data_IF_392945500629
#
_entry.id   IF_392945500629
#
_cell.length_a   1.000
_cell.length_b   1.000
_cell.length_c   1.000
_cell.angle_alpha   90.00
_cell.angle_beta   90.00
_cell.angle_gamma   90.00
#
_symmetry.space_group_name_H-M   'P 1'
#
loop_
_entity.id
_entity.type
_entity.pdbx_description
1 polymer ?
#
# COMPACT_ATOMS: atom_id res chain seq x y z
N UNK A 1 8.12 69.75 -4.02
CA UNK A 1 6.93 68.70 -3.29
C UNK A 1 7.53 67.64 -2.44
N UNK A 2 7.15 67.36 -1.40
CA UNK A 2 7.61 66.39 -0.51
C UNK A 2 9.06 65.81 -0.57
N UNK A 3 9.77 65.07 0.73
CA UNK A 3 9.87 65.50 2.11
C UNK A 3 11.17 64.36 2.76
N UNK A 4 11.06 64.69 3.49
CA UNK A 4 12.72 64.20 4.42
C UNK A 4 12.94 62.80 5.13
N UNK A 5 13.19 62.14 5.01
CA UNK A 5 14.21 60.75 5.99
C UNK A 5 13.31 59.75 6.47
N UNK A 6 14.23 58.18 6.25
CA UNK A 6 14.29 57.54 7.38
C UNK A 6 15.15 56.33 6.64
N UNK A 7 16.35 56.08 7.21
CA UNK A 7 16.77 55.21 7.98
C UNK A 7 16.05 53.88 7.56
N UNK A 8 17.09 53.02 7.05
CA UNK A 8 16.52 51.26 6.85
C UNK A 8 17.54 50.55 8.14
N UNK A 9 17.04 50.31 8.73
CA UNK A 9 17.40 49.77 9.98
C UNK A 9 17.69 48.27 10.17
N UNK A 10 18.86 47.58 10.15
CA UNK A 10 19.59 46.62 10.15
C UNK A 10 18.42 45.31 11.37
N UNK A 11 17.44 44.81 10.92
CA UNK A 11 17.27 43.24 11.99
C UNK A 11 17.62 42.41 11.17
N UNK A 12 18.40 41.79 12.49
CA UNK A 12 19.35 40.55 12.36
C UNK A 12 18.62 39.58 12.22
N UNK A 13 18.58 38.28 11.28
CA UNK A 13 18.16 37.32 11.04
C UNK A 13 18.27 36.45 12.57
N UNK A 14 17.61 36.79 13.61
CA UNK A 14 17.26 35.73 14.53
C UNK A 14 17.25 34.30 14.75
N UNK A 15 18.61 33.84 14.98
CA UNK A 15 18.41 32.09 15.23
C UNK A 15 17.19 31.78 16.23
N UNK A 16 16.49 31.86 15.96
CA UNK A 16 14.91 31.35 16.55
C UNK A 16 15.09 29.83 15.88
N UNK A 17 15.44 28.71 16.54
CA UNK A 17 14.71 27.45 17.27
C UNK A 17 15.00 26.77 15.57
N UNK A 18 15.88 25.55 15.84
CA UNK A 18 15.86 24.81 14.69
C UNK A 18 14.57 23.77 15.92
N UNK A 19 13.43 23.76 16.02
CA UNK A 19 12.39 23.36 16.64
C UNK A 19 12.35 21.92 15.75
N UNK A 20 13.07 21.14 16.25
CA UNK A 20 12.74 19.35 16.16
C UNK A 20 11.91 19.67 15.74
N UNK A 21 10.98 19.04 14.27
CA UNK A 21 9.63 18.71 14.89
C UNK A 21 9.57 17.45 15.44
N UNK A 22 8.90 17.32 16.85
CA UNK A 22 8.46 15.98 17.35
C UNK A 22 8.44 15.18 15.91
N UNK A 23 8.65 13.43 15.74
CA UNK A 23 8.81 12.82 14.94
C UNK A 23 7.10 12.72 15.85
N UNK A 24 6.19 13.42 15.48
CA UNK A 24 4.34 12.62 16.21
C UNK A 24 4.56 11.13 15.35
N UNK A 25 4.13 10.66 15.94
CA UNK A 25 3.49 9.05 15.20
C UNK A 25 2.95 9.34 14.35
N UNK A 26 3.31 9.29 12.97
CA UNK A 26 2.33 9.09 12.31
C UNK A 26 0.75 8.71 12.51
N UNK A 27 -0.32 8.79 12.55
CA UNK A 27 -1.43 8.23 13.35
C UNK A 27 -1.20 7.59 12.16
N UNK A 28 -1.21 5.98 12.49
CA UNK A 28 -1.19 5.53 11.05
C UNK A 28 -1.59 5.25 9.89
N UNK A 29 -0.90 5.77 8.82
CA UNK A 29 -1.42 6.22 7.45
C UNK A 29 -2.66 5.45 7.52
N UNK A 30 -3.94 5.81 7.60
CA UNK A 30 -4.86 4.68 6.92
C UNK A 30 -4.67 4.24 5.81
N UNK A 31 -4.59 2.77 5.47
CA UNK A 31 -4.65 2.64 4.00
C UNK A 31 -6.10 2.31 4.00
N UNK A 32 -6.53 2.82 2.66
CA UNK A 32 -7.90 2.27 2.16
C UNK A 32 -7.22 1.14 0.99
N UNK A 33 -8.41 -0.04 0.76
CA UNK A 33 -8.20 -0.71 -0.37
C UNK A 33 -9.10 -0.91 -1.21
N UNK A 34 -8.86 -0.27 -2.58
CA UNK A 34 -9.68 -0.23 -4.01
C UNK A 34 -9.81 -1.92 -4.83
N UNK A 35 -11.25 -2.40 -4.62
CA UNK A 35 -11.32 -3.46 -5.48
C UNK A 35 -11.50 -3.26 -6.75
N UNK A 36 -11.16 -3.69 -7.59
CA UNK A 36 -10.83 -3.30 -9.03
C UNK A 36 -11.52 -4.74 -9.81
N UNK A 37 -12.26 -4.72 -10.66
CA UNK A 37 -13.02 -5.96 -11.09
C UNK A 37 -12.78 -6.04 -12.58
N UNK A 38 -11.28 -6.27 -12.99
CA UNK A 38 -10.64 -6.17 -14.25
C UNK A 38 -9.94 -7.38 -14.60
N UNK A 39 -10.23 -8.28 -15.28
CA UNK A 39 -9.29 -9.43 -15.21
C UNK A 39 -7.64 -9.13 -15.85
N UNK A 40 -6.94 -9.39 -15.09
CA UNK A 40 -5.34 -9.11 -15.14
C UNK A 40 -4.58 -9.91 -14.82
N UNK A 41 -3.02 -9.86 -15.63
CA UNK A 41 -1.98 -10.40 -15.24
C UNK A 41 -1.49 -10.14 -13.89
N UNK A 42 -0.87 -10.48 -13.40
CA UNK A 42 -0.35 -9.96 -11.83
C UNK A 42 0.82 -8.57 -12.09
N UNK A 43 1.32 -8.69 -13.01
CA UNK A 43 1.89 -7.39 -13.31
C UNK A 43 1.66 -6.06 -14.08
N UNK A 44 0.82 -6.62 -15.28
CA UNK A 44 -0.30 -5.52 -15.14
C UNK A 44 -1.34 -4.92 -14.33
N UNK A 45 -2.12 -5.84 -13.53
CA UNK A 45 -2.52 -5.37 -12.53
C UNK A 45 -1.83 -4.39 -11.44
N UNK A 46 -0.40 -4.79 -11.33
CA UNK A 46 1.12 -3.68 -10.48
C UNK A 46 0.92 -2.68 -11.17
N UNK A 47 0.93 -2.91 -12.61
CA UNK A 47 1.03 -1.29 -13.48
C UNK A 47 -0.30 -0.44 -13.30
N UNK A 48 -1.53 -0.98 -13.29
CA UNK A 48 -2.72 -0.16 -13.32
C UNK A 48 -2.71 0.18 -11.79
N UNK A 49 -2.24 -0.30 -10.86
CA UNK A 49 -2.66 0.06 -9.14
C UNK A 49 -1.44 1.28 -9.58
N UNK A 50 -0.46 1.15 -9.79
CA UNK A 50 0.84 2.54 -9.71
C UNK A 50 0.26 3.59 -10.35
N UNK A 51 -0.49 3.12 -11.44
CA UNK A 51 -0.71 4.42 -12.44
C UNK A 51 -2.29 5.23 -12.02
N UNK A 52 -3.04 4.06 -11.22
CA UNK A 52 -4.17 4.81 -11.11
C UNK A 52 -4.43 5.30 -9.17
N UNK A 53 -3.52 4.72 -8.48
CA UNK A 53 -3.32 3.91 -7.20
C UNK A 53 -1.42 4.54 -6.17
N UNK A 54 -1.57 3.50 -5.00
CA UNK A 54 -0.37 3.59 -4.93
C UNK A 54 0.58 2.59 -5.57
N UNK A 55 0.04 1.19 -5.16
CA UNK A 55 0.12 0.07 -5.68
C UNK A 55 -0.69 -1.25 -5.53
N UNK A 56 -0.13 -2.28 -5.83
CA UNK A 56 -1.42 -3.66 -5.30
C UNK A 56 -1.14 -3.64 -3.97
N UNK A 57 -2.12 -4.40 -3.30
CA UNK A 57 -2.59 -4.83 -1.66
C UNK A 57 -1.62 -4.93 -0.70
N UNK A 58 -0.78 -4.25 -0.21
CA UNK A 58 -0.09 -5.08 0.78
C UNK A 58 -0.77 -5.17 2.31
N UNK A 59 -0.97 -6.50 3.05
CA UNK A 59 -1.38 -6.82 3.78
C UNK A 59 -0.76 -6.71 5.20
N UNK A 60 -0.94 -6.13 5.83
CA UNK A 60 0.04 -5.59 7.05
C UNK A 60 -0.03 -6.65 8.24
N UNK A 61 -1.01 -6.65 8.04
CA UNK A 61 -1.89 -7.30 9.96
C UNK A 61 -2.82 -7.72 9.59
N UNK A 62 -4.02 -8.31 11.13
CA UNK A 62 -5.29 -9.08 10.58
C UNK A 62 -6.22 -7.82 10.25
N UNK A 63 -5.93 -6.50 10.69
CA UNK A 63 -7.25 -5.53 10.95
C UNK A 63 -7.23 -5.43 8.73
N UNK A 64 -6.03 -5.13 8.16
CA UNK A 64 -5.70 -4.50 6.80
C UNK A 64 -6.67 -6.00 6.36
N UNK A 65 -6.86 -6.97 6.89
CA UNK A 65 -6.85 -8.36 6.23
C UNK A 65 -8.34 -8.39 6.24
N UNK A 66 -9.09 -7.43 7.55
CA UNK A 66 -10.18 -7.74 7.26
C UNK A 66 -10.83 -6.49 6.41
N UNK A 67 -9.91 -5.14 6.43
CA UNK A 67 -10.70 -3.93 5.56
C UNK A 67 -10.46 -4.54 3.81
N UNK A 68 -9.20 -5.54 3.65
CA UNK A 68 -9.72 -6.00 2.38
C UNK A 68 -10.79 -7.09 2.11
N UNK A 69 -11.27 -8.06 3.18
CA UNK A 69 -12.36 -9.09 3.24
C UNK A 69 -13.63 -7.79 2.90
N UNK A 70 -13.79 -6.85 3.62
CA UNK A 70 -15.06 -6.21 3.20
C UNK A 70 -14.76 -4.88 2.21
N UNK A 71 -13.45 -5.05 1.38
CA UNK A 71 -14.01 -4.38 0.03
C UNK A 71 -14.45 -4.85 -1.32
N UNK A 72 -14.50 -6.38 -0.84
CA UNK A 72 -14.78 -7.39 -2.14
C UNK A 72 -16.43 -7.85 -2.05
N UNK A 73 -17.04 -7.41 -2.93
CA UNK A 73 -18.58 -7.68 -2.91
C UNK A 73 -18.78 -8.99 -3.23
N UNK A 74 -17.91 -9.94 -3.29
CA UNK A 74 -18.22 -11.56 -4.06
C UNK A 74 -17.51 -12.48 -3.59
N UNK A 75 -17.78 -13.89 -3.13
CA UNK A 75 -16.16 -14.97 -3.04
C UNK A 75 -15.84 -15.19 -4.13
N UNK A 76 -14.15 -14.59 -4.11
CA UNK A 76 -13.29 -15.36 -5.43
C UNK A 76 -11.93 -15.07 -5.04
N UNK A 77 -11.13 -15.42 -6.00
CA UNK A 77 -9.93 -15.05 -5.74
C UNK A 77 -8.88 -13.74 -6.87
N UNK A 78 -8.37 -13.15 -5.95
CA UNK A 78 -8.38 -11.56 -5.84
C UNK A 78 -6.51 -11.36 -6.13
N UNK A 79 -5.94 -10.34 -6.59
CA UNK A 79 -4.78 -10.37 -6.90
C UNK A 79 -4.35 -9.10 -5.51
N UNK A 80 -2.94 -9.74 -4.95
CA UNK A 80 -2.34 -8.59 -3.38
C UNK A 80 -0.94 -8.39 -4.38
N UNK A 81 -0.33 -7.43 -3.32
CA UNK A 81 0.36 -6.93 -4.30
C UNK A 81 2.00 -8.54 -3.28
N UNK A 82 1.62 -9.33 -2.69
CA UNK A 82 2.97 -9.91 -2.23
C UNK A 82 3.33 -10.27 -3.52
N UNK A 83 4.75 -10.56 -3.90
CA UNK A 83 5.59 -11.33 -4.52
C UNK A 83 6.85 -11.88 -4.23
N UNK A 84 7.63 -12.85 -4.58
CA UNK A 84 8.72 -13.52 -4.24
C UNK A 84 9.93 -13.10 -4.76
N UNK A 85 10.94 -12.82 -4.19
CA UNK A 85 12.25 -13.16 -4.11
C UNK A 85 12.98 -13.51 -2.51
N UNK A 86 12.67 -12.87 -1.55
CA UNK A 86 12.47 -13.74 -0.22
C UNK A 86 11.20 -12.82 0.51
N UNK A 87 10.11 -13.24 0.03
CA UNK A 87 8.81 -13.04 0.37
C UNK A 87 8.71 -11.62 0.83
N UNK A 88 8.33 -10.58 -0.28
CA UNK A 88 8.33 -8.64 -0.04
C UNK A 88 7.17 -8.56 -0.63
N UNK A 89 6.47 -7.74 -0.07
CA UNK A 89 5.67 -6.73 -0.56
C UNK A 89 6.14 -5.78 -1.41
N UNK A 90 5.35 -5.94 -3.07
CA UNK A 90 5.28 -5.22 -3.82
C UNK A 90 5.95 -3.30 -3.79
N UNK A 91 5.08 -3.11 -2.79
CA UNK A 91 5.69 -1.93 -2.20
C UNK A 91 6.88 -1.29 -1.47
N UNK A 92 8.15 -2.88 -1.43
CA UNK A 92 8.63 -2.80 -0.34
C UNK A 92 8.57 -2.68 1.11
N UNK A 93 7.37 -2.81 1.60
CA UNK A 93 7.22 -2.56 2.94
C UNK A 93 7.36 -4.20 3.81
N UNK A 94 7.03 -4.38 5.47
CA UNK A 94 7.85 -5.08 5.85
C UNK A 94 6.95 -6.61 5.44
N UNK A 95 7.23 -7.35 5.42
CA UNK A 95 6.87 -8.86 5.08
C UNK A 95 6.86 -10.02 6.45
N UNK A 96 6.85 -9.42 7.52
CA UNK A 96 6.41 -10.30 8.83
C UNK A 96 5.55 -11.06 9.06
N UNK A 97 4.17 -10.68 8.48
CA UNK A 97 3.05 -11.71 8.14
C UNK A 97 2.81 -12.32 7.69
N UNK A 98 1.75 -13.99 7.84
CA UNK A 98 1.97 -14.76 6.58
C UNK A 98 0.82 -15.33 7.08
N UNK A 99 -0.49 -15.33 5.87
CA UNK A 99 -1.31 -15.60 5.98
C UNK A 99 -1.98 -16.66 5.22
N UNK A 100 -0.77 -18.24 4.89
CA UNK A 100 -0.78 -19.06 3.69
C UNK A 100 -1.75 -19.81 4.29
N UNK A 101 -2.38 -20.04 3.14
CA UNK A 101 -3.23 -21.77 2.96
C UNK A 101 -2.25 -23.16 3.52
N UNK A 102 -2.68 -24.00 4.32
CA UNK A 102 -2.21 -25.31 5.29
C UNK A 102 -1.72 -26.04 3.76
N UNK A 103 -0.21 -26.09 3.71
CA UNK A 103 0.61 -26.56 2.94
C UNK A 103 1.48 -25.66 1.68
N UNK A 104 1.30 -24.24 1.76
CA UNK A 104 1.51 -23.05 0.90
C UNK A 104 2.97 -22.09 1.72
N UNK A 105 3.20 -21.79 0.69
CA UNK A 105 4.00 -21.87 -0.48
C UNK A 105 4.42 -23.60 -1.17
N UNK A 106 4.24 -24.13 -2.02
CA UNK A 106 3.88 -24.84 -2.52
C UNK A 106 4.47 -25.36 -4.01
N UNK A 107 4.28 -24.66 -5.24
CA UNK A 107 4.49 -24.37 -6.52
C UNK A 107 5.91 -23.40 -6.96
N UNK A 108 6.34 -23.35 -6.19
CA UNK A 108 7.52 -22.72 -6.99
C UNK A 108 7.51 -20.99 -7.47
N UNK A 109 6.18 -20.88 -7.52
CA UNK A 109 5.71 -19.53 -8.40
C UNK A 109 6.21 -18.42 -7.48
N UNK A 110 6.29 -17.47 -8.36
CA UNK A 110 6.23 -16.24 -7.68
C UNK A 110 5.55 -15.17 -7.29
N UNK A 111 3.77 -15.24 -8.10
CA UNK A 111 3.08 -14.39 -7.31
C UNK A 111 1.88 -15.24 -6.28
N UNK A 112 1.73 -14.15 -5.47
CA UNK A 112 0.52 -14.57 -4.94
C UNK A 112 -0.96 -13.92 -4.76
N UNK A 113 -1.95 -15.03 -4.71
CA UNK A 113 -3.35 -14.52 -4.44
C UNK A 113 -3.93 -14.55 -3.25
N UNK A 114 -5.30 -13.91 -2.27
CA UNK A 114 -5.63 -14.44 -1.85
C UNK A 114 -7.00 -15.14 -2.01
N UNK A 115 -7.42 -15.58 -1.49
CA UNK A 115 -8.50 -16.88 -1.74
C UNK A 115 -9.67 -16.14 -1.04
N UNK A 116 -10.42 -15.80 -1.28
CA UNK A 116 -11.56 -14.93 -0.30
C UNK A 116 -13.21 -16.52 -0.14
N UNK A 117 -12.89 -17.20 -0.69
CA UNK A 117 -13.55 -18.37 -0.51
C UNK A 117 -12.52 -18.98 0.52
N UNK A 118 -11.66 -19.00 0.97
CA UNK A 118 -11.00 -19.40 1.96
C UNK A 118 -10.28 -18.62 3.36
N UNK A 119 -11.25 -17.76 3.42
CA UNK A 119 -11.09 -16.76 4.53
C UNK A 119 -10.10 -15.43 4.08
N UNK A 120 -9.46 -15.05 3.03
CA UNK A 120 -8.54 -14.77 2.03
C UNK A 120 -6.79 -15.17 2.38
N UNK A 121 -6.88 -16.68 2.68
CA UNK A 121 -5.60 -17.23 2.73
C UNK A 121 -4.96 -17.56 1.82
N UNK A 122 -3.84 -17.05 1.66
CA UNK A 122 -2.81 -16.98 0.72
C UNK A 122 -2.43 -18.47 -0.21
N UNK A 123 -2.21 -18.20 -1.53
CA UNK A 123 -1.54 -19.52 -2.07
C UNK A 123 -0.35 -18.52 -3.31
N UNK A 124 0.63 -19.42 -3.11
CA UNK A 124 1.27 -18.78 -4.68
C UNK A 124 0.98 -19.50 -6.31
N UNK A 125 0.97 -18.96 -7.23
CA UNK A 125 -0.02 -18.76 -8.57
C UNK A 125 1.12 -18.46 -9.50
N UNK A 126 0.26 -18.92 -10.53
CA UNK A 126 0.99 -19.00 -11.70
C UNK A 126 0.54 -17.07 -12.25
N UNK A 127 1.60 -16.11 -12.31
CA UNK A 127 1.60 -15.13 -12.47
C UNK A 127 0.69 -15.00 -13.85
N UNK A 128 0.87 -15.17 -15.08
CA UNK A 128 0.29 -15.17 -16.32
C UNK A 128 -1.45 -15.43 -16.49
N UNK A 129 -1.92 -15.72 -14.61
CA UNK A 129 -3.48 -16.10 -15.00
C UNK A 129 -3.83 -14.85 -14.75
N UNK A 130 -5.28 -14.74 -15.24
CA UNK A 130 -5.65 -13.33 -15.42
C UNK A 130 -6.85 -13.59 -14.36
N UNK A 131 -6.45 -12.26 -13.12
CA UNK A 131 -7.66 -12.15 -12.08
C UNK A 131 -8.44 -10.83 -11.78
N UNK A 132 -9.12 -10.83 -10.99
CA UNK A 132 -9.38 -9.37 -10.25
C UNK A 132 -8.24 -9.02 -9.35
N UNK A 133 -7.62 -7.80 -9.12
CA UNK A 133 -6.92 -7.60 -8.10
C UNK A 133 -7.70 -6.52 -7.14
N UNK A 134 -6.61 -6.15 -6.56
CA UNK A 134 -7.06 -5.08 -5.08
C UNK A 134 -5.46 -3.62 -5.25
N UNK A 135 -6.21 -2.80 -5.13
CA UNK A 135 -4.93 -1.74 -5.09
C UNK A 135 -4.85 -1.38 -3.49
N UNK A 136 -3.82 -0.84 -2.83
CA UNK A 136 -4.01 0.28 -1.84
C UNK A 136 -3.58 1.51 -2.18
N UNK A 137 -3.85 2.42 -1.52
CA UNK A 137 -4.34 4.23 -1.21
C UNK A 137 -3.55 4.90 -0.11
N UNK A 138 -3.66 5.84 0.31
CA UNK A 138 -3.70 6.66 1.05
C UNK A 138 -5.00 6.85 1.17
N UNK A 139 -5.48 7.06 2.50
CA UNK A 139 -6.53 7.03 2.92
C UNK A 139 -6.94 8.58 3.40
N UNK A 140 -7.55 9.08 1.97
CA UNK A 140 -8.27 10.18 2.56
C UNK A 140 -9.02 10.74 3.80
N UNK A 141 -8.26 11.08 4.70
CA UNK A 141 -8.97 11.76 6.15
C UNK A 141 -9.75 13.10 5.98
#
# INVERSE_FOLDING_TARGET
AMDRRRLSVGLGVSLHGLTTLPCAPFPGSAVTFVFVNIAMSWFDAQTYCREHHTDLASVRNAADNQKVLGAIPYLGIVWIGLFRDTWKWSDGSNSSFRFWQKGQPDSGETCVAADFSNSGKWGDWTCDWKRSFICYGPGEG
#
